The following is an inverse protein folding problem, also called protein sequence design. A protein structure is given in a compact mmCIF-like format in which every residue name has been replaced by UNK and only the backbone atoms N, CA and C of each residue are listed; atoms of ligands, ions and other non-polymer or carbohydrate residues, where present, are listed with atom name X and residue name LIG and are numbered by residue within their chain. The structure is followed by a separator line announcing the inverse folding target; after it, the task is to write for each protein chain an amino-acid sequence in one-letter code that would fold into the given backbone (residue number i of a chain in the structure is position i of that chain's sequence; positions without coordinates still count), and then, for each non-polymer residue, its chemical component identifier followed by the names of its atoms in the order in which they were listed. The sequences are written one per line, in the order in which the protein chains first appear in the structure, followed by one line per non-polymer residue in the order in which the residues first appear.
data_IF_355447581363
#
_entry.id   IF_355447581363
#
_cell.length_a   1.000
_cell.length_b   1.000
_cell.length_c   1.000
_cell.angle_alpha   90.00
_cell.angle_beta   90.00
_cell.angle_gamma   90.00
#
_symmetry.space_group_name_H-M   'P 1'
#
loop_
_entity.id
_entity.type
_entity.pdbx_description
1 polymer ?
#
# COMPACT_ATOMS: atom_id res chain seq x y z
N UNK A 1 27.92 -7.25 -4.69
CA UNK A 1 26.94 -5.97 -4.82
C UNK A 1 27.05 -5.26 -3.71
N UNK A 2 28.05 -4.15 -3.90
CA UNK A 2 28.52 -3.64 -2.64
C UNK A 2 27.17 -2.26 -2.39
N UNK A 3 26.52 -2.47 -1.50
CA UNK A 3 25.51 -1.13 -0.61
C UNK A 3 26.51 0.18 -0.36
N UNK A 4 26.47 0.79 -1.40
CA UNK A 4 27.42 2.34 -0.68
C UNK A 4 26.31 3.24 -0.04
N UNK A 5 25.83 2.88 1.00
CA UNK A 5 25.26 3.51 2.04
C UNK A 5 25.30 5.03 2.03
N UNK A 6 26.33 5.96 1.54
CA UNK A 6 27.01 6.94 1.65
C UNK A 6 26.42 7.50 0.58
N UNK A 7 26.15 7.18 -0.70
CA UNK A 7 25.97 7.44 -1.87
C UNK A 7 24.51 7.78 -2.25
N UNK A 8 23.05 6.60 -1.26
CA UNK A 8 21.98 6.57 -0.91
C UNK A 8 21.56 7.71 -0.14
N UNK A 9 22.73 7.60 0.78
CA UNK A 9 21.96 8.51 1.83
C UNK A 9 22.02 10.50 1.33
N UNK A 10 22.86 10.67 0.48
CA UNK A 10 23.13 11.88 0.00
C UNK A 10 21.97 12.02 -1.38
N UNK A 11 21.52 10.94 -2.29
CA UNK A 11 20.51 11.21 -2.63
C UNK A 11 18.96 10.87 -2.03
N UNK A 12 18.94 10.57 -1.34
CA UNK A 12 18.30 10.97 0.11
C UNK A 12 17.73 12.50 0.67
N UNK A 13 19.39 13.45 1.06
CA UNK A 13 19.22 14.19 1.50
C UNK A 13 19.44 15.10 0.16
N UNK A 14 19.69 15.01 -0.80
CA UNK A 14 18.96 15.82 -2.44
C UNK A 14 17.66 15.81 -2.19
N UNK A 15 17.40 14.78 -2.03
CA UNK A 15 15.47 14.94 -2.49
C UNK A 15 14.99 15.83 -1.48
N UNK A 16 14.73 15.25 -0.29
CA UNK A 16 14.27 16.12 1.44
C UNK A 16 14.93 17.48 1.11
N UNK A 17 16.04 17.71 0.50
CA UNK A 17 16.25 19.39 0.58
C UNK A 17 15.49 20.01 -0.86
N UNK A 18 15.12 19.35 -1.82
CA UNK A 18 14.50 19.92 -3.00
C UNK A 18 13.11 19.95 -2.60
N UNK A 19 12.61 18.99 -2.31
CA UNK A 19 10.93 19.12 -1.61
C UNK A 19 10.47 20.29 -0.42
N UNK A 20 11.79 20.66 0.44
CA UNK A 20 11.00 21.42 1.42
C UNK A 20 11.77 22.95 0.94
N UNK A 21 12.04 22.85 -0.03
CA UNK A 21 12.19 24.40 -0.98
C UNK A 21 10.72 24.92 -1.08
N UNK A 22 11.10 26.21 -0.84
CA UNK A 22 9.78 26.88 -0.50
C UNK A 22 8.26 26.59 0.18
N UNK A 23 8.54 25.56 0.93
CA UNK A 23 7.67 25.24 2.02
C UNK A 23 8.06 25.86 3.30
N UNK A 24 6.86 26.89 3.67
CA UNK A 24 6.83 27.74 4.83
C UNK A 24 6.43 26.97 6.25
N UNK A 25 6.80 26.99 7.29
CA UNK A 25 6.59 25.89 8.17
C UNK A 25 5.98 24.71 8.05
N UNK A 26 6.33 23.72 7.16
CA UNK A 26 6.04 22.71 6.56
C UNK A 26 7.32 21.98 6.20
N UNK A 27 8.59 21.92 6.40
CA UNK A 27 10.01 21.42 6.03
C UNK A 27 10.25 20.36 7.10
N UNK A 28 9.44 20.57 8.08
CA UNK A 28 9.15 19.61 9.22
C UNK A 28 8.01 17.95 8.56
N UNK A 29 7.53 18.01 7.90
CA UNK A 29 6.66 17.30 7.37
C UNK A 29 7.26 16.66 5.97
N UNK A 30 7.69 17.21 5.48
CA UNK A 30 8.77 16.75 4.33
C UNK A 30 9.87 15.55 4.95
N UNK A 31 10.54 16.43 6.15
CA UNK A 31 11.53 15.34 6.86
C UNK A 31 10.63 14.14 7.22
N UNK A 32 9.61 14.30 7.93
CA UNK A 32 9.07 12.95 8.32
C UNK A 32 8.88 12.19 7.27
N UNK A 33 8.17 12.60 6.36
CA UNK A 33 7.50 11.81 4.97
C UNK A 33 8.68 11.02 4.30
N UNK A 34 10.30 11.68 4.32
CA UNK A 34 10.88 10.70 3.92
C UNK A 34 11.80 9.71 4.75
N UNK A 35 11.68 10.23 6.27
CA UNK A 35 12.21 9.21 7.08
C UNK A 35 11.05 8.06 7.20
N UNK A 36 9.79 8.40 6.79
CA UNK A 36 9.08 7.08 7.00
C UNK A 36 9.22 6.15 5.66
N UNK A 37 9.22 7.04 4.67
CA UNK A 37 9.26 6.12 3.37
C UNK A 37 10.37 5.45 3.57
N UNK A 38 12.06 5.69 3.76
CA UNK A 38 12.78 4.63 4.27
C UNK A 38 13.06 3.63 5.34
N UNK A 39 12.16 4.35 5.85
CA UNK A 39 12.19 3.05 7.63
C UNK A 39 10.85 2.16 7.42
N UNK A 40 10.05 2.19 5.84
CA UNK A 40 8.71 1.29 5.42
C UNK A 40 7.64 2.01 6.85
N UNK A 41 7.20 3.06 7.11
CA UNK A 41 6.37 3.04 8.31
C UNK A 41 5.57 4.04 7.65
N UNK A 42 4.38 4.01 8.38
CA UNK A 42 3.11 5.16 8.02
C UNK A 42 2.94 6.36 8.65
N UNK A 43 2.97 7.61 8.30
CA UNK A 43 2.59 8.83 8.91
C UNK A 43 1.41 8.91 8.51
N UNK A 44 0.79 9.93 10.13
CA UNK A 44 -0.08 10.46 9.86
C UNK A 44 -0.10 12.36 9.85
N UNK A 45 -0.58 12.85 9.45
CA UNK A 45 -0.52 14.65 9.21
C UNK A 45 -1.82 15.23 9.79
N UNK A 46 -1.95 15.52 10.94
CA UNK A 46 -3.02 16.36 11.11
C UNK A 46 -2.88 17.71 11.48
N UNK A 47 -3.60 18.53 10.80
CA UNK A 47 -3.55 19.84 10.85
C UNK A 47 -4.84 20.82 9.75
N UNK A 48 -4.80 22.04 9.41
CA UNK A 48 -5.94 22.69 9.30
C UNK A 48 -5.80 21.93 7.60
N UNK A 49 -6.73 22.80 6.74
CA UNK A 49 -7.27 22.57 5.50
C UNK A 49 -6.43 23.20 4.50
N UNK A 50 -5.37 23.39 3.51
CA UNK A 50 -5.09 24.13 2.69
C UNK A 50 -3.35 24.36 3.42
N UNK A 51 -2.76 23.61 4.23
CA UNK A 51 -1.46 23.86 5.03
C UNK A 51 -0.18 22.84 3.83
N UNK A 52 -0.55 22.90 2.73
CA UNK A 52 0.41 22.37 1.71
C UNK A 52 0.88 20.53 2.19
N UNK A 53 -0.15 20.32 3.08
CA UNK A 53 0.54 18.59 3.25
C UNK A 53 0.54 17.83 2.68
N UNK A 54 -0.32 17.23 1.18
CA UNK A 54 -0.60 16.40 0.27
C UNK A 54 1.09 17.21 -0.70
N UNK A 55 1.17 18.60 -0.41
CA UNK A 55 1.85 19.22 -1.05
C UNK A 55 3.76 18.56 -0.99
N UNK A 56 3.72 18.23 0.46
CA UNK A 56 5.04 18.04 0.95
C UNK A 56 5.05 16.87 0.61
N UNK A 57 4.08 15.97 0.56
CA UNK A 57 4.13 14.38 0.14
C UNK A 57 4.48 13.92 -1.24
N UNK A 58 4.21 14.82 -2.01
CA UNK A 58 4.21 15.00 -3.47
C UNK A 58 5.44 14.92 -4.19
N UNK A 59 6.40 16.17 -3.53
CA UNK A 59 7.28 16.28 -3.45
C UNK A 59 8.65 15.44 -3.22
N UNK A 60 7.97 15.02 -2.08
CA UNK A 60 9.24 14.31 -1.55
C UNK A 60 9.07 12.53 -2.13
N UNK A 61 7.67 12.34 -2.61
CA UNK A 61 7.63 10.96 -3.69
C UNK A 61 8.29 11.06 -4.83
N UNK A 62 7.89 12.84 -5.22
CA UNK A 62 8.71 12.32 -6.48
C UNK A 62 10.13 12.73 -6.44
N UNK A 63 10.69 13.29 -5.90
CA UNK A 63 12.69 13.26 -4.96
C UNK A 63 13.09 12.04 -5.28
N UNK A 64 11.97 11.24 -4.62
CA UNK A 64 12.41 9.68 -4.12
C UNK A 64 12.15 8.60 -5.35
N UNK A 65 11.94 8.92 -6.22
CA UNK A 65 11.52 8.74 -7.61
C UNK A 65 10.06 7.20 -7.44
N UNK A 66 9.41 7.30 -6.52
CA UNK A 66 8.50 6.42 -6.08
C UNK A 66 7.18 6.09 -6.67
N UNK A 67 6.39 5.27 -7.09
CA UNK A 67 5.10 4.97 -7.22
C UNK A 67 4.13 5.85 -6.27
N UNK A 68 3.76 7.44 -6.77
CA UNK A 68 2.86 8.15 -5.92
C UNK A 68 1.31 7.73 -6.08
N UNK A 69 0.73 7.59 -5.13
CA UNK A 69 -0.89 7.44 -5.05
C UNK A 69 -1.42 8.60 -3.90
N UNK A 70 -2.60 9.09 -4.71
CA UNK A 70 -3.70 9.92 -3.83
C UNK A 70 -4.65 9.80 -3.71
N UNK A 71 -5.56 10.05 -2.64
CA UNK A 71 -7.12 9.59 -2.51
C UNK A 71 -7.83 10.73 -1.82
N UNK A 72 -8.91 11.05 -2.25
CA UNK A 72 -9.12 11.94 -1.11
C UNK A 72 -10.80 11.12 -0.79
N UNK A 73 -10.15 10.58 0.31
CA UNK A 73 -11.81 10.07 1.22
C UNK A 73 -12.67 10.69 1.82
N UNK A 74 -14.11 10.75 1.59
CA UNK A 74 -15.59 10.82 1.38
C UNK A 74 -16.44 9.70 1.93
N UNK A 75 -17.64 10.42 2.49
CA UNK A 75 -18.56 9.42 2.67
C UNK A 75 -19.21 8.25 1.74
N UNK A 76 -19.10 8.64 0.48
CA UNK A 76 -19.19 7.26 -0.26
C UNK A 76 -17.86 7.08 -0.75
N UNK A 77 -16.83 6.88 -0.39
CA UNK A 77 -15.80 6.23 -1.16
C UNK A 77 -15.87 5.02 -0.92
N UNK A 78 -15.62 4.15 -2.63
CA UNK A 78 -15.42 3.03 -2.23
C UNK A 78 -14.28 2.22 -2.37
N UNK A 79 -13.98 0.81 -1.65
CA UNK A 79 -12.84 0.26 -1.76
C UNK A 79 -12.16 -0.06 -3.06
N UNK A 80 -13.40 -0.21 -3.78
CA UNK A 80 -12.68 -0.73 -5.51
C UNK A 80 -11.51 0.78 -5.63
N UNK A 81 -12.20 1.57 -5.15
CA UNK A 81 -11.55 3.02 -5.74
C UNK A 81 -9.88 3.53 -5.05
N UNK A 82 -9.68 2.49 -3.92
CA UNK A 82 -8.38 2.85 -3.18
C UNK A 82 -7.49 1.49 -3.90
N UNK A 83 -8.36 0.41 -3.61
CA UNK A 83 -7.63 -1.02 -3.97
C UNK A 83 -7.32 -1.61 -5.30
N UNK A 84 -8.51 -1.13 -6.19
CA UNK A 84 -8.44 -1.05 -7.97
C UNK A 84 -9.38 -2.06 -8.24
N UNK A 85 -9.93 -2.62 -9.09
CA UNK A 85 -11.24 -3.16 -9.39
C UNK A 85 -10.91 -5.23 -9.05
N UNK A 86 -11.73 -5.71 -8.47
CA UNK A 86 -11.21 -7.17 -8.65
C UNK A 86 -11.41 -7.88 -9.94
N UNK A 87 -9.98 -8.72 -10.10
CA UNK A 87 -9.65 -9.52 -11.38
C UNK A 87 -10.65 -10.79 -11.01
N UNK A 88 -12.09 -11.05 -11.72
CA UNK A 88 -13.26 -11.89 -11.25
C UNK A 88 -12.25 -13.12 -12.50
N UNK A 89 -11.17 -12.56 -13.17
CA UNK A 89 -10.90 -13.81 -13.89
C UNK A 89 -9.85 -14.84 -12.93
N UNK A 90 -8.84 -13.81 -12.12
CA UNK A 90 -8.15 -14.69 -11.17
C UNK A 90 -8.75 -14.77 -9.96
N UNK A 91 -10.59 -14.15 -9.69
CA UNK A 91 -11.14 -14.74 -8.42
C UNK A 91 -11.45 -16.22 -8.88
N UNK A 92 -12.07 -16.22 -9.95
CA UNK A 92 -12.54 -17.67 -10.63
C UNK A 92 -11.60 -18.78 -10.64
N UNK A 93 -10.53 -18.37 -11.21
CA UNK A 93 -9.10 -19.41 -10.82
C UNK A 93 -8.85 -19.81 -9.37
N UNK A 94 -9.04 -19.35 -8.41
CA UNK A 94 -8.65 -19.69 -6.98
C UNK A 94 -9.85 -20.18 -6.73
N UNK A 95 -11.76 -19.72 -7.35
CA UNK A 95 -12.82 -20.66 -6.89
C UNK A 95 -13.14 -21.59 -7.57
N UNK A 96 -12.38 -22.30 -9.02
CA UNK A 96 -12.28 -23.42 -9.36
C UNK A 96 -11.64 -24.33 -9.15
N UNK A 97 -10.39 -24.11 -8.09
CA UNK A 97 -9.21 -24.41 -7.38
C UNK A 97 -10.13 -25.10 -5.62
N UNK A 98 -10.68 -23.81 -5.45
CA UNK A 98 -11.26 -24.16 -3.81
C UNK A 98 -12.98 -24.44 -4.07
N UNK A 99 -13.07 -25.80 -5.19
CA UNK A 99 -14.31 -26.58 -4.64
C UNK A 99 -14.94 -27.24 -3.28
N UNK A 100 -16.19 -26.59 -3.57
CA UNK A 100 -17.00 -26.45 -2.11
C UNK A 100 -16.85 -27.95 -1.68
N UNK A 101 -16.54 -28.52 -1.00
CA UNK A 101 -16.73 -29.85 0.24
C UNK A 101 -18.20 -29.35 0.77
N UNK A 102 -18.91 -29.24 -0.23
CA UNK A 102 -20.84 -29.62 0.23
C UNK A 102 -20.42 -30.97 0.39
N UNK A 103 -20.45 -31.62 1.17
CA UNK A 103 -20.62 -33.16 2.25
C UNK A 103 -22.51 -33.00 1.73
N UNK A 104 -22.52 -33.87 0.21
CA UNK A 104 -24.03 -34.13 0.52
C UNK A 104 -23.93 -35.14 1.05
N UNK A 105 -24.89 -35.09 2.46
CA UNK A 105 -25.20 -36.08 3.15
C UNK A 105 -26.32 -36.35 2.83
N UNK A 106 -26.63 -37.13 1.81
CA UNK A 106 -27.69 -37.50 1.36
C UNK A 106 -27.44 -39.04 2.16
N UNK A 107 -28.70 -39.25 3.10
CA UNK A 107 -28.73 -40.52 3.56
C UNK A 107 -29.34 -41.36 2.55
N UNK A 108 -28.15 -42.56 1.86
CA UNK A 108 -28.26 -43.37 1.53
C UNK A 108 -26.69 -44.76 1.66
N UNK A 109 -26.79 -45.85 2.15
CA UNK A 109 -26.34 -46.62 2.40
C UNK A 109 -24.95 -46.73 3.24
N UNK A 110 -24.76 -47.42 4.37
CA UNK A 110 -23.66 -48.09 4.69
C UNK A 110 -22.42 -48.38 4.07
N UNK A 111 -21.31 -47.77 3.91
CA UNK A 111 -19.91 -48.51 3.78
C UNK A 111 -19.10 -47.72 2.66
N UNK A 112 -18.35 -46.94 3.11
CA UNK A 112 -16.84 -46.51 2.86
C UNK A 112 -16.22 -45.31 3.05
N UNK A 113 -15.99 -45.48 4.57
CA UNK A 113 -14.73 -44.69 5.08
C UNK A 113 -13.14 -45.03 4.86
N UNK A 114 -12.88 -44.63 3.70
CA UNK A 114 -11.34 -44.54 3.59
C UNK A 114 -10.22 -43.58 3.08
N UNK A 115 -10.31 -43.16 3.84
CA UNK A 115 -8.78 -42.19 3.49
C UNK A 115 -8.55 -41.36 2.19
N UNK A 116 -9.19 -40.02 2.61
CA UNK A 116 -7.96 -38.92 2.19
C UNK A 116 -7.32 -37.52 2.52
N UNK A 117 -6.44 -38.60 3.02
CA UNK A 117 -5.01 -37.58 3.51
C UNK A 117 -3.24 -38.33 3.65
N UNK A 118 -3.29 -37.76 2.39
CA UNK A 118 -1.95 -38.52 1.64
C UNK A 118 -1.63 -37.12 0.90
#
# INVERSE_FOLDING_TARGET
MKIDHLEDADAVRTAVAAARAGLVDRELVAELVALCAVAGEHLLVIGAPGTAKSEAVRRVAAGLGGSYFEYLLGRFTEPNEVFGPVDLRRLREVLSGARRRTVGADHAGSGAVRRALA
#
